data_IF_058185369043
#
_entry.id   IF_058185369043
#
_cell.length_a   1.000
_cell.length_b   1.000
_cell.length_c   1.000
_cell.angle_alpha   90.00
_cell.angle_beta   90.00
_cell.angle_gamma   90.00
#
_symmetry.space_group_name_H-M   'P 1'
#
loop_
_entity.id
_entity.type
_entity.pdbx_description
1 polymer ?
#
# COMPACT_ATOMS: atom_id res chain seq x y z
N UNK A 1 -22.91 -1.02 -12.35
CA UNK A 1 -22.32 -1.94 -11.50
C UNK A 1 -20.65 -1.82 -11.67
N UNK A 2 -20.62 -0.31 -10.90
CA UNK A 2 -19.14 0.20 -10.87
C UNK A 2 -18.92 0.52 -8.99
N UNK A 3 -19.24 -1.39 -8.71
CA UNK A 3 -18.66 -0.72 -7.02
C UNK A 3 -18.83 -2.20 -6.55
N UNK A 4 -18.19 -3.36 -5.93
CA UNK A 4 -18.11 -4.16 -5.33
C UNK A 4 -16.35 -5.06 -5.51
N UNK A 5 -15.58 -4.23 -6.09
CA UNK A 5 -14.26 -5.12 -6.14
C UNK A 5 -13.30 -4.00 -5.72
N UNK A 6 -12.95 -3.06 -4.65
CA UNK A 6 -11.62 -2.94 -4.34
C UNK A 6 -10.91 -3.29 -5.24
N UNK A 7 -10.21 -2.70 -6.62
CA UNK A 7 -9.20 -3.07 -7.22
C UNK A 7 -7.68 -3.70 -6.24
N UNK A 8 -7.37 -4.82 -6.03
CA UNK A 8 -6.48 -5.38 -5.26
C UNK A 8 -5.51 -4.33 -5.81
N UNK A 9 -5.05 -4.15 -6.71
CA UNK A 9 -4.30 -2.46 -7.62
C UNK A 9 -4.16 -1.54 -6.62
N UNK A 10 -4.93 -1.07 -5.80
CA UNK A 10 -5.24 -0.12 -4.81
C UNK A 10 -4.38 -0.52 -4.24
N UNK A 11 -4.20 -1.32 -3.12
CA UNK A 11 -3.31 -1.46 -2.13
C UNK A 11 -1.63 -1.46 -2.52
N UNK A 12 -2.20 -2.03 -3.77
CA UNK A 12 -0.50 -2.18 -4.25
C UNK A 12 0.18 -0.30 -4.64
N UNK A 13 -0.58 -0.27 -5.61
CA UNK A 13 -0.11 1.34 -6.08
C UNK A 13 -0.29 2.50 -4.90
N UNK A 14 -1.17 2.23 -3.38
CA UNK A 14 -0.53 2.84 -2.63
C UNK A 14 0.84 2.17 -1.66
N UNK A 15 1.14 1.08 -1.39
CA UNK A 15 2.16 0.43 -1.42
C UNK A 15 3.41 1.29 -2.25
N UNK A 16 3.35 0.94 -3.21
CA UNK A 16 4.04 1.68 -4.75
C UNK A 16 4.00 3.13 -4.63
N UNK A 17 3.19 4.14 -4.40
CA UNK A 17 3.44 5.47 -3.69
C UNK A 17 4.09 5.70 -2.24
N UNK A 18 3.83 4.67 -1.52
CA UNK A 18 4.50 4.72 -0.13
C UNK A 18 5.93 4.45 -0.60
N UNK A 19 6.58 3.87 -1.40
CA UNK A 19 8.33 3.90 -1.47
C UNK A 19 8.77 5.43 -2.09
N UNK A 20 7.57 5.48 -3.45
CA UNK A 20 8.47 6.39 -4.08
C UNK A 20 8.21 7.69 -3.73
N UNK A 21 7.00 8.27 -2.58
CA UNK A 21 7.10 9.22 -1.49
C UNK A 21 8.68 9.16 -0.75
N UNK A 22 8.70 7.84 -0.43
CA UNK A 22 10.24 8.00 0.77
C UNK A 22 11.29 7.95 -0.13
N UNK A 23 11.39 7.33 -0.95
CA UNK A 23 12.43 7.76 -2.04
C UNK A 23 13.25 9.26 -2.62
N UNK A 24 11.70 10.13 -2.71
CA UNK A 24 11.65 11.45 -3.16
C UNK A 24 12.06 12.37 -1.80
N UNK A 25 11.66 11.94 -0.45
CA UNK A 25 11.88 12.40 1.01
C UNK A 25 13.10 12.04 0.95
N UNK A 26 13.91 11.17 0.93
CA UNK A 26 15.27 10.68 1.15
C UNK A 26 16.00 11.75 0.29
N UNK A 27 15.75 11.74 -1.48
CA UNK A 27 16.50 12.66 -2.16
C UNK A 27 16.33 13.72 -1.56
N UNK A 28 15.47 14.40 -0.57
CA UNK A 28 15.44 16.15 -0.28
C UNK A 28 15.91 15.80 1.32
N UNK A 29 16.47 15.01 1.61
CA UNK A 29 17.63 15.44 2.09
C UNK A 29 16.77 14.88 3.86
N UNK A 30 15.33 14.59 3.58
CA UNK A 30 14.77 14.49 4.79
C UNK A 30 14.62 13.39 5.49
N UNK A 31 15.69 12.49 5.65
CA UNK A 31 15.88 11.31 6.38
C UNK A 31 14.63 11.18 7.72
N UNK A 32 14.41 11.41 8.52
CA UNK A 32 13.20 11.51 9.72
C UNK A 32 11.62 10.43 8.70
N UNK A 33 11.37 11.50 7.71
CA UNK A 33 9.96 11.30 7.08
C UNK A 33 10.16 10.78 6.01
N UNK A 34 11.49 10.30 5.13
CA UNK A 34 11.63 9.16 4.20
C UNK A 34 11.74 7.37 5.11
N UNK A 35 12.07 7.66 6.26
CA UNK A 35 11.85 6.47 6.74
C UNK A 35 11.21 6.22 7.96
N UNK A 36 10.32 7.43 7.99
CA UNK A 36 8.82 7.17 8.45
C UNK A 36 7.70 6.78 7.33
N UNK A 37 7.86 7.16 6.05
CA UNK A 37 7.08 6.83 4.81
C UNK A 37 6.88 5.42 4.14
N UNK A 38 8.68 4.88 4.59
CA UNK A 38 9.29 3.80 4.01
C UNK A 38 9.27 2.65 4.47
N UNK A 39 8.43 2.65 5.71
CA UNK A 39 8.10 1.97 6.83
C UNK A 39 6.57 0.81 6.48
N UNK A 40 5.60 1.97 5.43
CA UNK A 40 4.39 1.76 5.42
C UNK A 40 3.81 0.25 3.88
N UNK A 41 4.70 0.17 3.06
CA UNK A 41 4.39 -0.58 2.08
C UNK A 41 4.12 -2.13 2.86
N UNK A 42 4.43 -2.93 3.42
CA UNK A 42 4.06 -3.79 4.49
C UNK A 42 2.47 -3.63 4.64
N UNK A 43 2.33 -2.62 5.67
CA UNK A 43 0.94 -2.44 5.99
C UNK A 43 -0.38 -2.48 4.91
N UNK A 44 0.42 -1.75 4.14
CA UNK A 44 -0.65 -1.73 2.71
C UNK A 44 -1.08 -2.41 2.06
N UNK A 45 -0.14 -3.70 1.79
CA UNK A 45 -0.20 -4.77 1.42
C UNK A 45 -0.42 -6.02 1.98
N UNK A 46 -0.20 -5.92 3.29
CA UNK A 46 -1.41 -6.94 4.35
C UNK A 46 -2.53 -6.59 4.66
N UNK A 47 -3.49 -5.32 4.58
CA UNK A 47 -4.69 -4.68 4.11
C UNK A 47 -5.35 -5.82 2.87
N UNK A 48 -4.93 -5.19 1.95
CA UNK A 48 -4.91 -6.00 0.79
C UNK A 48 -4.82 -7.72 0.72
N UNK A 49 -3.82 -8.01 1.23
CA UNK A 49 -3.65 -9.88 1.63
C UNK A 49 -5.00 -10.16 2.70
N UNK A 50 -5.86 -8.93 3.50
CA UNK A 50 -7.03 -9.37 4.88
C UNK A 50 -7.64 -9.77 3.88
N UNK A 51 -8.41 -8.40 2.86
CA UNK A 51 -9.33 -8.14 2.67
C UNK A 51 -9.49 -9.40 0.91
N UNK A 52 -8.32 -9.88 0.85
CA UNK A 52 -8.54 -11.50 -0.17
C UNK A 52 -9.15 -12.73 0.50
N UNK A 53 -7.93 -12.88 1.56
CA UNK A 53 -7.99 -13.92 2.35
C UNK A 53 -9.59 -14.26 2.84
N UNK A 54 -9.87 -13.35 3.15
CA UNK A 54 -10.91 -13.04 4.34
C UNK A 54 -12.59 -12.75 3.08
N UNK A 55 -12.48 -12.83 1.71
CA UNK A 55 -13.47 -13.21 0.74
C UNK A 55 -14.10 -14.34 0.91
N UNK A 56 -15.11 -14.72 1.20
CA UNK A 56 -15.43 -16.33 1.70
C UNK A 56 -15.02 -17.18 0.26
N UNK A 57 -14.20 -18.04 0.09
CA UNK A 57 -14.58 -19.09 -0.64
C UNK A 57 -15.81 -19.57 -1.09
N UNK A 58 -16.62 -18.72 -1.98
CA UNK A 58 -18.22 -19.27 -2.51
C UNK A 58 -18.22 -20.83 -3.22
N UNK A 59 -18.26 -21.39 -2.19
CA UNK A 59 -18.58 -23.03 -2.36
C UNK A 59 -20.12 -22.89 -2.85
#
# INVERSE_FOLDING_TARGET
>A
RVTDQVPQEVWYWAALGSIIISASLFALNKRDWSIFVGQWPPTFLLFGLFHKVLRPSRY
#
